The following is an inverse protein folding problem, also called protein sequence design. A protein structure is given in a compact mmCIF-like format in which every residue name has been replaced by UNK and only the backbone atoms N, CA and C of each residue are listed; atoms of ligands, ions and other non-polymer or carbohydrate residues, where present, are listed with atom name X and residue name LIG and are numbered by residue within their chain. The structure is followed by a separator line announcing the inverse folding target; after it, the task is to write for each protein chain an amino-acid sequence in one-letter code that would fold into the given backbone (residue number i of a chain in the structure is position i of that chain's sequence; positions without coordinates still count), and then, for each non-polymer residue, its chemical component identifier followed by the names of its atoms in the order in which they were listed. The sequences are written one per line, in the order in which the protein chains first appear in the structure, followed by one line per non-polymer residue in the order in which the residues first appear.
data_IF_289285214833
#
_entry.id   IF_289285214833
#
_cell.length_a   1.000
_cell.length_b   1.000
_cell.length_c   1.000
_cell.angle_alpha   90.00
_cell.angle_beta   90.00
_cell.angle_gamma   90.00
#
_symmetry.space_group_name_H-M   'P 1'
#
loop_
_entity.id
_entity.type
_entity.pdbx_description
1 polymer ?
#
# COMPACT_ATOMS: atom_id res chain seq x y z
N UNK A 1 8.44 1.51 -4.88
CA UNK A 1 9.89 0.98 -4.37
C UNK A 1 9.33 1.14 -2.75
N UNK A 2 9.84 0.71 -1.46
CA UNK A 2 10.11 1.37 -0.38
C UNK A 2 11.74 0.78 0.59
N UNK A 3 12.46 1.28 0.29
CA UNK A 3 13.44 0.98 1.01
C UNK A 3 13.49 0.44 2.14
N UNK A 4 14.74 0.14 2.58
CA UNK A 4 14.43 -0.59 4.08
C UNK A 4 13.83 -1.68 4.64
N UNK A 5 12.43 -1.89 3.28
CA UNK A 5 11.38 -2.69 3.88
C UNK A 5 11.62 -3.88 2.37
N UNK A 6 12.34 -4.17 2.46
CA UNK A 6 12.70 -5.45 1.27
C UNK A 6 11.74 -6.11 1.28
N UNK A 7 11.44 -7.34 2.87
CA UNK A 7 10.99 -8.38 3.02
C UNK A 7 9.50 -8.09 2.72
N UNK A 8 8.95 -6.76 3.24
CA UNK A 8 7.74 -6.22 3.84
C UNK A 8 7.49 -5.85 2.12
N UNK A 9 8.06 -5.02 1.38
CA UNK A 9 7.48 -4.91 -0.23
C UNK A 9 7.51 -6.31 -0.91
N UNK A 10 8.19 -7.66 -0.82
CA UNK A 10 8.33 -8.82 -1.28
C UNK A 10 6.61 -9.20 -1.22
N UNK A 11 6.32 -8.96 -0.16
CA UNK A 11 5.33 -10.07 0.53
C UNK A 11 3.93 -9.28 0.55
N UNK A 12 4.03 -7.59 -0.05
CA UNK A 12 2.97 -6.84 -0.29
C UNK A 12 2.64 -6.82 -2.08
N UNK A 13 4.34 -6.90 -2.36
CA UNK A 13 3.97 -7.62 -4.36
C UNK A 13 3.83 -8.41 -4.96
N UNK A 14 3.50 -9.51 -3.81
CA UNK A 14 2.89 -11.61 -3.71
C UNK A 14 1.49 -11.33 -3.48
N UNK A 15 1.06 -9.93 -2.81
CA UNK A 15 -0.41 -9.92 -2.54
C UNK A 15 -1.17 -10.00 -4.03
N UNK A 16 -0.04 -8.87 -4.78
CA UNK A 16 -0.66 -8.08 -5.78
C UNK A 16 -0.93 -9.07 -7.08
N UNK A 17 0.42 -10.41 -7.37
CA UNK A 17 0.18 -11.47 -8.45
C UNK A 17 -0.87 -12.37 -7.82
N UNK A 18 -0.80 -12.65 -6.76
CA UNK A 18 -1.90 -13.74 -5.95
C UNK A 18 -3.18 -13.15 -6.39
N UNK A 19 -3.52 -12.00 -6.35
CA UNK A 19 -5.06 -11.14 -6.64
C UNK A 19 -5.28 -11.30 -7.78
N UNK A 20 -4.31 -11.33 -8.81
CA UNK A 20 -4.45 -11.05 -10.00
C UNK A 20 -4.49 -12.43 -10.62
N UNK A 21 -3.83 -13.28 -10.53
CA UNK A 21 -4.28 -15.04 -10.73
C UNK A 21 -5.42 -15.31 -10.31
N UNK A 22 -5.92 -14.77 -8.44
CA UNK A 22 -7.39 -15.70 -8.66
C UNK A 22 -7.79 -14.77 -8.81
N UNK A 23 -8.15 -13.61 -9.67
CA UNK A 23 -9.23 -13.10 -10.14
C UNK A 23 -9.47 -13.35 -12.12
N UNK A 24 -8.52 -14.27 -12.68
CA UNK A 24 -8.95 -14.72 -13.48
C UNK A 24 -9.26 -16.29 -13.48
N UNK A 25 -8.54 -16.83 -12.58
CA UNK A 25 -9.12 -18.38 -12.16
C UNK A 25 -10.59 -18.66 -11.28
N UNK A 26 -10.96 -17.32 -11.03
CA UNK A 26 -12.52 -16.95 -10.14
C UNK A 26 -13.69 -16.53 -11.51
N UNK A 27 -13.00 -15.99 -12.40
CA UNK A 27 -14.51 -15.23 -13.13
C UNK A 27 -14.92 -16.23 -13.63
N UNK A 28 -14.97 -17.53 -14.03
CA UNK A 28 -15.74 -18.46 -15.10
C UNK A 28 -16.36 -18.73 -13.95
N UNK A 29 -17.06 -18.77 -12.48
CA UNK A 29 -17.25 -18.85 -11.87
C UNK A 29 -18.34 -17.58 -11.35
N UNK A 30 -18.16 -16.73 -11.77
CA UNK A 30 -18.82 -14.92 -11.77
C UNK A 30 -18.60 -14.41 -10.28
N UNK A 31 -17.28 -14.89 -9.64
CA UNK A 31 -16.65 -14.33 -8.76
C UNK A 31 -15.82 -13.55 -9.05
N UNK A 32 -15.72 -11.91 -8.25
CA UNK A 32 -15.08 -10.81 -8.41
C UNK A 32 -14.07 -11.00 -7.49
N UNK A 33 -12.42 -10.87 -7.60
CA UNK A 33 -11.79 -10.27 -6.86
C UNK A 33 -11.22 -9.22 -7.35
N UNK A 34 -10.65 -8.36 -6.12
CA UNK A 34 -10.14 -7.01 -6.61
C UNK A 34 -8.91 -6.87 -5.57
N UNK A 35 -8.17 -5.60 -6.02
CA UNK A 35 -7.03 -5.17 -4.96
C UNK A 35 -7.20 -3.99 -4.63
N UNK A 36 -7.39 -3.43 -3.27
CA UNK A 36 -7.25 -1.74 -2.76
C UNK A 36 -5.64 -1.82 -2.37
N UNK A 37 -5.36 -0.80 -2.81
CA UNK A 37 -3.98 -0.19 -2.62
C UNK A 37 -3.75 1.37 -2.03
N UNK A 38 -3.78 1.18 -0.22
CA UNK A 38 -3.63 2.14 0.24
C UNK A 38 -2.18 2.45 0.34
N UNK A 39 -2.45 4.21 0.12
CA UNK A 39 -0.51 4.75 0.05
C UNK A 39 -0.43 4.72 1.96
N UNK A 40 0.22 5.94 2.08
CA UNK A 40 0.81 6.27 3.33
C UNK A 40 0.05 6.68 4.68
N UNK A 41 -0.66 5.73 5.16
CA UNK A 41 -1.53 6.57 6.27
C UNK A 41 -1.03 6.80 8.30
N UNK A 42 -0.08 7.74 8.21
CA UNK A 42 -0.55 7.65 9.43
C UNK A 42 -0.91 8.45 10.59
N UNK A 43 -2.33 8.49 10.09
CA UNK A 43 -3.53 8.51 10.97
C UNK A 43 -4.04 6.89 11.83
N UNK A 44 -3.25 6.42 10.68
CA UNK A 44 -3.55 4.47 12.09
C UNK A 44 -2.06 4.35 12.73
N UNK A 45 -2.17 3.66 13.74
CA UNK A 45 -1.35 2.95 14.49
C UNK A 45 -0.10 1.86 13.60
N UNK A 46 -0.24 1.65 12.15
CA UNK A 46 0.22 1.02 11.68
C UNK A 46 2.21 1.33 11.62
N UNK A 47 2.07 2.50 11.54
CA UNK A 47 3.73 2.62 11.68
C UNK A 47 3.92 3.05 12.90
N UNK A 48 3.54 3.19 13.92
CA UNK A 48 3.85 3.21 15.59
C UNK A 48 4.35 1.31 16.06
N UNK A 49 3.27 0.49 15.13
CA UNK A 49 3.40 -0.91 15.85
C UNK A 49 4.64 -1.73 14.68
N UNK A 50 4.89 -0.83 13.71
CA UNK A 50 5.42 -1.60 13.23
C UNK A 50 7.02 -1.34 13.48
N UNK A 51 7.50 -0.20 14.21
CA UNK A 51 8.83 0.33 15.09
C UNK A 51 8.72 -0.21 15.90
N UNK A 52 7.75 -0.98 16.67
CA UNK A 52 7.43 -1.89 18.11
C UNK A 52 8.32 -2.98 17.63
N UNK A 53 8.56 -3.50 16.41
CA UNK A 53 8.23 -4.75 15.88
C UNK A 53 9.52 -4.77 15.04
N UNK A 54 9.59 -3.99 14.52
CA UNK A 54 11.15 -3.91 13.94
C UNK A 54 12.51 -3.76 14.38
N UNK A 55 13.49 -4.70 14.11
CA UNK A 55 14.43 -4.82 15.07
C UNK A 55 15.82 -3.14 14.85
N UNK A 56 16.69 -3.78 15.05
CA UNK A 56 17.72 -2.62 15.10
C UNK A 56 18.08 -2.27 13.79
N UNK A 57 18.42 -1.35 13.28
CA UNK A 57 18.79 -0.97 11.86
C UNK A 57 20.33 -1.22 11.75
N UNK A 58 21.22 -2.08 10.67
CA UNK A 58 22.83 -2.11 11.09
C UNK A 58 23.26 -0.74 11.42
N UNK A 59 24.44 -0.75 11.80
CA UNK A 59 24.93 0.51 11.70
C UNK A 59 25.43 1.10 10.04
N UNK A 60 25.96 0.21 9.53
CA UNK A 60 26.40 0.57 8.17
C UNK A 60 24.97 1.18 7.59
N UNK A 61 23.68 1.10 8.05
CA UNK A 61 22.65 1.75 7.57
C UNK A 61 21.80 2.48 7.91
N UNK A 62 22.80 3.10 8.95
CA UNK A 62 22.00 4.14 9.97
C UNK A 62 21.76 5.43 9.50
N UNK A 63 22.64 6.13 8.96
CA UNK A 63 22.97 7.45 7.92
C UNK A 63 21.66 7.75 7.47
N UNK A 64 21.79 6.39 6.02
CA UNK A 64 20.77 6.02 5.42
C UNK A 64 19.37 6.09 5.62
N UNK A 65 18.98 5.77 6.47
CA UNK A 65 17.45 5.26 7.45
C UNK A 65 17.42 6.33 7.96
N UNK A 66 18.07 7.27 8.49
CA UNK A 66 17.91 8.85 9.46
C UNK A 66 17.42 9.96 8.49
N UNK A 67 17.96 9.44 6.94
CA UNK A 67 17.85 10.25 6.32
C UNK A 67 16.25 10.23 5.16
N UNK A 68 16.59 8.78 4.99
CA UNK A 68 14.87 8.61 4.52
C UNK A 68 13.72 8.34 5.61
N UNK A 69 13.96 8.60 6.96
CA UNK A 69 12.62 8.54 7.79
C UNK A 69 12.83 10.21 8.32
N UNK A 70 13.48 11.20 8.03
CA UNK A 70 13.44 12.62 8.44
C UNK A 70 12.38 12.72 6.75
N UNK A 71 12.93 12.35 5.40
CA UNK A 71 11.70 12.87 4.11
C UNK A 71 10.66 12.09 4.33
N UNK A 72 10.39 11.17 5.17
CA UNK A 72 8.96 10.61 5.40
C UNK A 72 7.90 11.52 6.46
N UNK A 73 8.41 12.61 7.20
CA UNK A 73 8.31 13.36 8.17
C UNK A 73 7.86 14.65 7.53
N UNK A 74 7.70 14.64 5.94
CA UNK A 74 7.07 15.92 5.57
C UNK A 74 5.27 15.93 5.74
N UNK A 75 5.17 16.80 6.93
CA UNK A 75 3.99 17.33 7.24
C UNK A 75 2.67 17.64 6.35
N UNK A 76 3.82 18.15 4.84
CA UNK A 76 2.86 18.80 3.52
C UNK A 76 2.59 17.29 2.36
N UNK A 77 3.26 16.36 2.98
CA UNK A 77 2.90 15.56 1.95
C UNK A 77 1.97 14.49 2.29
N UNK A 78 1.00 14.05 1.13
CA UNK A 78 -0.27 14.00 0.34
C UNK A 78 -0.55 12.46 1.55
N UNK A 79 -1.65 12.32 1.77
CA UNK A 79 -1.44 10.88 3.27
C UNK A 79 -2.60 10.50 2.41
N UNK A 80 -2.67 9.28 2.38
CA UNK A 80 -3.86 8.50 2.80
C UNK A 80 -4.86 8.29 4.06
N UNK A 81 -6.65 8.43 4.19
CA UNK A 81 -6.90 8.32 5.47
C UNK A 81 -7.87 7.47 5.37
N UNK A 82 -8.19 6.69 6.51
CA UNK A 82 -8.57 5.47 7.06
C UNK A 82 -9.60 5.61 5.92
N UNK A 83 -10.67 6.52 6.14
CA UNK A 83 -12.01 6.48 4.84
C UNK A 83 -11.94 6.23 3.49
N UNK A 84 -10.61 7.18 3.28
CA UNK A 84 -10.42 6.81 1.32
C UNK A 84 -10.29 5.24 1.32
N UNK A 85 -9.51 4.23 2.51
CA UNK A 85 -9.63 2.76 2.04
C UNK A 85 -10.84 2.46 2.15
N UNK A 86 -12.03 3.02 3.25
CA UNK A 86 -13.24 2.13 3.32
C UNK A 86 -14.21 2.56 2.23
N UNK A 87 -13.49 3.87 1.70
CA UNK A 87 -14.54 4.24 0.36
C UNK A 87 -14.21 3.77 -0.96
N UNK A 88 -12.76 3.18 -0.81
CA UNK A 88 -12.38 2.35 -2.01
C UNK A 88 -13.09 0.94 -1.85
N UNK A 89 -12.95 0.08 -0.67
CA UNK A 89 -13.31 -1.19 -0.78
C UNK A 89 -14.48 -1.21 -0.62
N UNK A 90 -15.57 0.00 -0.36
CA UNK A 90 -17.06 -0.09 -0.58
C UNK A 90 -17.33 -0.05 -2.35
N UNK A 91 -16.16 0.92 -3.12
CA UNK A 91 -16.59 1.14 -4.35
C UNK A 91 -16.52 -0.59 -5.38
N UNK A 92 -15.24 -1.24 -4.45
CA UNK A 92 -14.64 -2.43 -4.79
C UNK A 92 -16.16 -3.34 -4.92
N UNK A 93 -16.37 -3.38 -3.72
CA UNK A 93 -17.70 -4.76 -3.46
C UNK A 93 -18.95 -4.04 -4.08
N UNK A 94 -19.46 -2.77 -4.74
CA UNK A 94 -20.65 -2.51 -4.97
C UNK A 94 -20.49 -1.87 -6.68
N UNK A 95 -19.59 -1.34 -6.83
CA UNK A 95 -19.39 -1.23 -8.40
C UNK A 95 -18.61 -2.45 -9.57
N UNK A 96 -19.68 -3.10 -10.38
CA UNK A 96 -18.59 -3.86 -11.21
C UNK A 96 -17.36 -3.66 -12.29
N UNK A 97 -17.71 -2.14 -12.22
CA UNK A 97 -17.08 -1.77 -14.02
C UNK A 97 -15.74 -1.00 -12.71
N UNK A 98 -15.82 -1.40 -11.50
CA UNK A 98 -14.54 -0.94 -10.72
C UNK A 98 -13.41 -1.73 -11.36
N UNK A 99 -12.06 -1.13 -11.59
CA UNK A 99 -10.58 -2.20 -12.16
C UNK A 99 -10.20 -2.92 -10.53
N UNK A 100 -9.74 -4.00 -11.53
CA UNK A 100 -9.28 -5.04 -10.22
C UNK A 100 -8.44 -4.26 -9.61
N UNK A 101 -7.77 -3.36 -9.87
CA UNK A 101 -6.41 -2.03 -8.86
C UNK A 101 -6.81 -1.30 -8.39
N UNK A 102 -7.65 -1.36 -7.34
CA UNK A 102 -7.41 0.47 -6.92
C UNK A 102 -7.15 1.02 -6.08
N UNK A 103 -6.19 2.48 -6.27
CA UNK A 103 -5.50 2.92 -5.24
C UNK A 103 -6.01 3.73 -4.57
N UNK A 104 -6.07 3.63 -3.30
CA UNK A 104 -6.83 4.36 -1.95
C UNK A 104 -5.75 5.42 -1.52
N UNK A 105 -6.67 6.72 -1.59
CA UNK A 105 -5.96 7.60 -1.07
C UNK A 105 -5.07 8.55 -2.40
N UNK A 106 -4.98 9.80 -2.13
CA UNK A 106 -4.49 11.17 -2.89
C UNK A 106 -3.10 10.57 -3.35
N UNK A 107 -1.80 10.09 -2.24
CA UNK A 107 -0.86 9.86 -2.84
C UNK A 107 -0.72 8.44 -3.29
N UNK A 108 -1.62 7.38 -3.08
CA UNK A 108 -1.59 6.59 -3.76
C UNK A 108 -1.88 6.29 -5.47
N UNK A 109 -2.96 7.59 -5.41
CA UNK A 109 -3.18 7.88 -6.69
C UNK A 109 -2.10 8.50 -8.16
N UNK A 110 -1.29 9.72 -6.80
CA UNK A 110 -0.26 9.64 -7.56
C UNK A 110 0.34 8.65 -8.31
N UNK A 111 0.76 8.30 -6.75
CA UNK A 111 2.01 6.82 -7.02
C UNK A 111 1.72 5.74 -8.06
N UNK A 112 0.22 5.58 -8.26
CA UNK A 112 -0.15 4.60 -9.48
C UNK A 112 -0.07 5.63 -10.77
N UNK A 113 -0.33 6.74 -10.85
CA UNK A 113 -0.26 7.52 -12.10
C UNK A 113 1.07 7.19 -12.52
N UNK A 114 2.25 7.69 -11.71
CA UNK A 114 3.26 7.42 -12.28
C UNK A 114 4.16 6.10 -12.78
N UNK A 115 3.49 4.70 -12.73
CA UNK A 115 4.04 4.21 -12.94
C UNK A 115 2.72 3.29 -14.19
N UNK A 116 2.17 4.00 -15.14
CA UNK A 116 1.68 4.14 -15.99
C UNK A 116 2.04 5.12 -17.55
#
# INVERSE_FOLDING_TARGET
MIPLLAVYTASKAAVNAFTESLAIELAPFNIRVGLVLPGRSPATRFGENAQRIMGEIPAEYAAWSQQLFQGMQDARAKVTRPEDVAHAIWQMANDPDTPVRLPAGEDAREMAAQLM
#
